data_IF_271682080284
#
_entry.id   IF_271682080284
#
_cell.length_a   1.000
_cell.length_b   1.000
_cell.length_c   1.000
_cell.angle_alpha   90.00
_cell.angle_beta   90.00
_cell.angle_gamma   90.00
#
_symmetry.space_group_name_H-M   'P 1'
#
loop_
_entity.id
_entity.type
_entity.pdbx_description
1 polymer ?
#
# COMPACT_ATOMS: atom_id res chain seq x y z
N UNK A 1 53.60 0.43 -44.18
CA UNK A 1 52.24 0.22 -44.39
C UNK A 1 51.76 -1.16 -44.65
N UNK A 2 51.04 -1.77 -43.34
CA UNK A 2 51.22 -3.21 -43.67
C UNK A 2 49.48 -3.25 -44.55
N UNK A 3 49.21 -4.00 -45.41
CA UNK A 3 47.77 -4.70 -45.70
C UNK A 3 46.42 -5.23 -44.87
N UNK A 4 45.26 -4.80 -44.71
CA UNK A 4 44.04 -5.15 -43.90
C UNK A 4 43.30 -7.01 -45.21
N UNK A 5 43.46 -7.54 -44.52
CA UNK A 5 42.93 -8.70 -45.50
C UNK A 5 41.04 -8.67 -44.62
N UNK A 6 40.48 -8.66 -45.75
CA UNK A 6 39.00 -8.74 -45.52
C UNK A 6 38.94 -10.28 -45.43
N UNK A 7 38.22 -11.02 -44.12
CA UNK A 7 37.55 -12.29 -44.06
C UNK A 7 35.96 -12.21 -44.26
N UNK A 8 35.61 -13.41 -45.25
CA UNK A 8 34.10 -13.32 -45.20
C UNK A 8 33.30 -13.58 -44.29
N UNK A 9 32.05 -13.35 -43.97
CA UNK A 9 31.00 -13.06 -43.13
C UNK A 9 30.56 -15.08 -43.98
N UNK A 10 30.44 -15.99 -43.04
CA UNK A 10 29.41 -17.26 -43.39
C UNK A 10 28.72 -16.51 -42.81
N UNK A 11 27.21 -16.78 -44.03
CA UNK A 11 25.81 -16.61 -43.47
C UNK A 11 25.43 -18.06 -43.15
N UNK A 12 25.13 -18.16 -41.84
CA UNK A 12 24.22 -19.82 -41.50
C UNK A 12 22.84 -19.40 -41.20
N UNK A 13 21.71 -20.10 -42.19
CA UNK A 13 20.66 -19.76 -42.00
C UNK A 13 20.34 -20.87 -41.19
N UNK A 14 19.63 -20.50 -39.97
CA UNK A 14 19.03 -21.77 -39.45
C UNK A 14 17.60 -21.81 -39.61
N UNK A 15 16.90 -22.92 -40.10
CA UNK A 15 15.52 -23.12 -40.54
C UNK A 15 14.88 -23.47 -39.46
N UNK A 16 13.49 -22.29 -39.15
CA UNK A 16 12.97 -22.59 -38.04
C UNK A 16 11.85 -23.53 -38.60
N UNK A 17 11.76 -24.98 -37.96
CA UNK A 17 10.99 -25.65 -37.92
C UNK A 17 9.65 -25.31 -37.32
N UNK A 18 8.43 -25.29 -37.83
CA UNK A 18 6.81 -25.00 -37.44
C UNK A 18 7.33 -26.18 -36.55
N UNK A 19 6.42 -26.09 -35.07
CA UNK A 19 5.93 -27.03 -34.28
C UNK A 19 4.47 -26.93 -34.01
N UNK A 20 3.45 -27.23 -34.60
CA UNK A 20 2.37 -27.17 -34.37
C UNK A 20 2.00 -27.57 -33.14
N UNK A 21 1.38 -27.13 -32.27
CA UNK A 21 1.59 -27.88 -30.86
C UNK A 21 -0.17 -27.81 -30.76
N UNK A 22 -0.94 -28.66 -30.99
CA UNK A 22 -2.57 -28.81 -31.03
C UNK A 22 -2.44 -28.58 -29.44
N UNK A 23 -3.60 -27.24 -29.65
CA UNK A 23 -3.88 -26.49 -27.60
C UNK A 23 -5.50 -27.85 -28.15
N UNK A 24 -5.33 -28.83 -27.49
CA UNK A 24 -6.70 -29.47 -26.43
C UNK A 24 -7.09 -28.36 -25.90
N UNK A 25 -8.71 -27.94 -26.16
CA UNK A 25 -9.62 -27.19 -25.72
C UNK A 25 -9.92 -28.34 -23.74
N UNK A 26 -9.75 -26.71 -22.98
CA UNK A 26 -10.14 -27.13 -21.69
C UNK A 26 -11.89 -27.66 -21.61
N UNK A 27 -11.77 -28.84 -21.22
CA UNK A 27 -12.87 -29.70 -20.63
C UNK A 27 -13.83 -28.92 -19.09
N UNK A 28 -15.53 -28.67 -19.51
CA UNK A 28 -16.22 -28.06 -19.07
C UNK A 28 -15.90 -28.55 -17.42
N UNK A 29 -15.40 -27.01 -16.80
CA UNK A 29 -15.83 -27.01 -15.57
C UNK A 29 -17.07 -26.80 -15.09
N UNK A 30 -17.04 -27.75 -13.68
CA UNK A 30 -18.40 -28.00 -13.03
C UNK A 30 -18.51 -26.88 -12.73
N UNK A 31 -20.09 -25.73 -12.75
CA UNK A 31 -20.38 -24.58 -11.63
C UNK A 31 -20.70 -25.17 -11.33
N UNK A 32 -19.89 -25.44 -9.67
CA UNK A 32 -20.89 -25.36 -8.61
C UNK A 32 -21.29 -24.01 -7.90
N UNK A 33 -22.58 -23.85 -8.08
CA UNK A 33 -23.52 -22.81 -7.52
C UNK A 33 -22.70 -22.72 -6.11
N UNK A 34 -21.86 -21.55 -5.88
CA UNK A 34 -21.41 -20.66 -4.66
C UNK A 34 -22.82 -20.27 -4.67
N UNK A 35 -23.96 -20.37 -3.18
CA UNK A 35 -24.41 -19.48 -3.05
C UNK A 35 -24.35 -18.67 -2.55
N UNK A 36 -23.96 -17.67 -3.03
CA UNK A 36 -23.47 -16.46 -1.85
C UNK A 36 -24.80 -15.47 -0.97
N UNK A 37 -25.25 -16.02 -0.08
CA UNK A 37 -25.98 -15.51 0.80
C UNK A 37 -25.06 -14.13 1.07
N UNK A 38 -25.11 -13.23 0.62
CA UNK A 38 -24.45 -11.74 1.12
C UNK A 38 -25.37 -11.57 1.34
N UNK A 39 -26.32 -11.58 2.46
CA UNK A 39 -26.92 -10.54 2.91
C UNK A 39 -26.08 -9.48 3.69
N UNK A 40 -25.71 -8.16 2.23
CA UNK A 40 -25.09 -6.96 2.55
C UNK A 40 -25.95 -6.22 3.90
N UNK A 41 -25.63 -6.82 5.03
CA UNK A 41 -26.46 -5.81 6.16
C UNK A 41 -25.69 -4.14 6.11
N UNK A 42 -26.75 -3.77 5.70
CA UNK A 42 -27.33 -2.33 5.41
C UNK A 42 -25.80 -1.49 6.55
N UNK A 43 -25.40 -0.43 6.04
CA UNK A 43 -24.54 0.36 6.82
C UNK A 43 -24.75 0.94 8.05
N UNK A 44 -24.31 0.40 9.38
CA UNK A 44 -24.89 0.60 11.01
C UNK A 44 -24.87 2.14 10.72
N UNK A 45 -25.53 2.69 10.62
CA UNK A 45 -25.47 4.47 11.46
C UNK A 45 -25.32 4.53 12.77
N UNK A 46 -23.77 4.69 12.65
CA UNK A 46 -23.40 5.14 14.14
C UNK A 46 -23.33 6.39 14.47
N UNK A 47 -23.57 7.21 15.33
CA UNK A 47 -23.24 8.22 15.71
C UNK A 47 -22.55 9.15 15.88
N UNK A 48 -21.84 10.34 16.04
CA UNK A 48 -21.13 10.90 15.48
C UNK A 48 -19.88 10.46 16.66
N UNK A 49 -20.74 10.96 17.87
CA UNK A 49 -20.09 10.59 19.17
C UNK A 49 -19.69 9.45 19.87
N UNK A 50 -19.73 8.57 18.69
CA UNK A 50 -19.70 7.01 19.35
C UNK A 50 -18.03 6.51 19.31
N UNK A 51 -17.66 6.33 20.98
CA UNK A 51 -15.83 5.79 20.93
C UNK A 51 -16.36 4.36 21.74
N UNK A 52 -15.40 3.14 20.80
CA UNK A 52 -15.78 2.03 21.03
C UNK A 52 -14.77 2.02 22.36
N UNK A 53 -15.38 0.65 23.09
CA UNK A 53 -15.35 0.34 24.31
C UNK A 53 -14.81 -1.31 24.49
N UNK A 54 -13.88 -1.63 25.52
CA UNK A 54 -13.80 -2.61 26.01
C UNK A 54 -14.54 -3.21 26.53
N UNK A 55 -15.68 -2.85 26.97
CA UNK A 55 -16.71 -3.88 27.53
C UNK A 55 -17.99 -4.29 26.44
N UNK A 56 -17.51 -3.93 24.93
CA UNK A 56 -18.21 -4.32 24.15
C UNK A 56 -17.92 -5.42 23.30
N UNK A 57 -18.19 -6.42 23.13
CA UNK A 57 -17.76 -7.57 21.77
C UNK A 57 -16.93 -6.76 21.41
N UNK A 58 -15.57 -7.37 21.32
CA UNK A 58 -14.49 -7.15 20.46
C UNK A 58 -14.82 -7.27 19.03
N UNK A 59 -14.31 -6.23 18.23
CA UNK A 59 -14.71 -5.91 16.54
C UNK A 59 -16.22 -6.40 16.20
N UNK A 60 -17.44 -6.12 16.81
CA UNK A 60 -18.67 -5.59 16.90
C UNK A 60 -18.72 -5.08 15.80
N UNK A 61 -19.62 -5.57 14.91
CA UNK A 61 -20.34 -4.50 13.63
C UNK A 61 -19.80 -2.53 14.18
N UNK A 62 -20.49 -2.57 15.26
CA UNK A 62 -20.20 -1.00 15.45
C UNK A 62 -18.64 -0.39 15.33
N UNK A 63 -17.81 -1.40 16.09
CA UNK A 63 -16.02 -0.94 16.13
C UNK A 63 -16.23 -0.83 14.88
N UNK A 64 -16.32 -1.85 13.71
CA UNK A 64 -15.61 -2.12 12.59
C UNK A 64 -16.44 -0.27 11.50
N UNK A 65 -17.55 -0.04 12.12
CA UNK A 65 -18.16 0.98 11.07
C UNK A 65 -17.37 2.05 11.61
N UNK A 66 -17.39 2.08 13.07
CA UNK A 66 -16.48 3.31 13.36
C UNK A 66 -15.12 3.59 12.97
N UNK A 67 -14.29 2.33 13.11
CA UNK A 67 -13.11 2.18 12.80
C UNK A 67 -13.16 2.71 11.00
N UNK A 68 -13.92 2.42 9.91
CA UNK A 68 -13.84 2.41 8.65
C UNK A 68 -14.50 3.63 8.40
N UNK A 69 -15.15 4.47 9.37
CA UNK A 69 -15.55 5.97 9.26
C UNK A 69 -14.41 6.94 9.34
N UNK A 70 -13.52 6.84 10.34
CA UNK A 70 -12.19 7.33 10.90
C UNK A 70 -11.15 7.05 9.75
N UNK A 71 -11.04 6.05 8.87
CA UNK A 71 -9.85 5.74 8.01
C UNK A 71 -10.14 6.35 6.78
N UNK A 72 -11.74 6.08 6.27
CA UNK A 72 -11.93 6.84 5.23
C UNK A 72 -11.89 8.52 5.44
N UNK A 73 -11.96 9.54 6.56
CA UNK A 73 -11.80 10.90 6.91
C UNK A 73 -10.27 11.11 6.58
N UNK A 74 -9.66 10.29 7.43
CA UNK A 74 -8.77 10.49 7.61
C UNK A 74 -7.77 10.17 6.38
N UNK A 75 -8.11 9.48 4.82
CA UNK A 75 -7.92 8.82 3.90
C UNK A 75 -7.69 10.40 2.98
N UNK A 76 -9.07 10.53 3.20
CA UNK A 76 -9.74 11.98 2.62
C UNK A 76 -8.84 13.29 2.40
N UNK A 77 -8.72 13.36 4.27
CA UNK A 77 -7.95 14.35 4.71
C UNK A 77 -6.09 14.53 3.65
N UNK A 78 -5.57 13.47 3.95
CA UNK A 78 -4.40 12.63 3.46
C UNK A 78 -4.35 12.92 1.98
N UNK A 79 -4.78 12.90 1.27
CA UNK A 79 -5.24 12.74 -0.25
C UNK A 79 -5.39 13.96 -0.75
N UNK A 80 -6.12 15.12 0.24
CA UNK A 80 -6.48 15.98 -0.13
C UNK A 80 -4.91 16.68 0.35
N UNK A 81 -4.28 17.05 1.30
CA UNK A 81 -3.30 17.20 1.97
C UNK A 81 -2.15 17.21 0.78
N UNK A 82 -1.96 15.63 0.09
CA UNK A 82 -0.56 15.58 -0.84
C UNK A 82 -1.35 16.33 -2.21
N UNK A 83 -2.84 16.65 -2.29
CA UNK A 83 -2.76 17.41 -3.95
C UNK A 83 -2.17 18.75 -4.14
N UNK A 84 -2.59 19.19 -2.83
CA UNK A 84 -2.44 20.94 -2.29
C UNK A 84 -1.13 20.70 -2.16
N UNK A 85 -0.33 20.01 -1.36
CA UNK A 85 1.40 19.79 -1.34
C UNK A 85 2.21 19.98 -3.35
N UNK A 86 1.42 18.81 -3.57
CA UNK A 86 1.67 18.71 -5.56
C UNK A 86 1.77 20.18 -5.85
N UNK A 87 0.74 20.43 -5.56
CA UNK A 87 0.23 21.79 -6.67
C UNK A 87 1.18 22.89 -6.19
N UNK A 88 1.41 23.36 -4.99
CA UNK A 88 2.41 24.47 -4.70
C UNK A 88 3.84 24.21 -4.88
N UNK A 89 4.24 22.90 -5.12
CA UNK A 89 5.53 22.49 -5.68
C UNK A 89 5.74 22.81 -6.93
N UNK A 90 4.61 22.52 -7.75
CA UNK A 90 4.54 22.40 -9.43
C UNK A 90 4.60 24.16 -9.52
N UNK A 91 4.08 24.79 -8.69
CA UNK A 91 3.90 26.30 -8.78
C UNK A 91 5.32 26.93 -8.42
N UNK A 92 6.26 26.50 -7.72
CA UNK A 92 7.65 26.80 -7.09
C UNK A 92 8.78 26.65 -8.41
N UNK A 93 8.55 25.57 -9.10
CA UNK A 93 9.55 25.35 -10.37
C UNK A 93 9.67 26.43 -11.41
N UNK A 94 8.87 27.40 -11.67
CA UNK A 94 9.45 28.86 -12.54
C UNK A 94 9.76 29.54 -11.98
N UNK A 95 10.98 29.88 -10.41
CA UNK A 95 11.45 30.66 -9.80
C UNK A 95 13.22 29.87 -10.58
N UNK A 96 13.47 29.60 -11.06
CA UNK A 96 14.96 29.67 -11.41
C UNK A 96 15.76 30.43 -10.75
N UNK A 97 16.30 30.28 -9.53
CA UNK A 97 17.26 31.50 -8.78
C UNK A 97 18.49 31.65 -9.53
N UNK A 98 18.90 32.76 -9.93
CA UNK A 98 19.79 32.96 -10.51
C UNK A 98 21.74 32.42 -9.97
N UNK A 99 21.07 32.58 -8.36
CA UNK A 99 22.52 31.76 -7.36
C UNK A 99 22.26 30.83 -7.29
N UNK A 100 23.74 30.04 -7.39
CA UNK A 100 23.99 28.50 -7.45
C UNK A 100 23.64 28.36 -5.47
N UNK A 101 23.86 29.16 -4.80
CA UNK A 101 23.57 28.63 -3.47
C UNK A 101 21.81 28.64 -3.19
N UNK A 102 21.03 29.76 -3.76
CA UNK A 102 20.07 29.74 -3.56
C UNK A 102 19.23 28.53 -4.48
N UNK A 103 19.78 28.30 -5.43
CA UNK A 103 19.11 26.80 -6.13
C UNK A 103 19.68 25.34 -5.22
N UNK A 104 20.58 25.28 -4.64
CA UNK A 104 21.54 24.68 -3.56
C UNK A 104 20.16 23.86 -2.40
N UNK A 105 19.93 25.34 -1.80
CA UNK A 105 18.67 25.81 -0.87
C UNK A 105 17.50 24.60 -1.15
N UNK A 106 16.70 25.64 -2.41
CA UNK A 106 15.81 24.64 -3.10
C UNK A 106 15.87 23.43 -3.72
N UNK A 107 16.78 22.79 -3.80
CA UNK A 107 16.84 21.79 -3.93
C UNK A 107 16.59 20.45 -3.12
N UNK A 108 17.63 21.12 -1.38
CA UNK A 108 17.04 20.42 -0.35
C UNK A 108 16.50 20.56 -0.22
N UNK A 109 15.34 21.55 0.09
CA UNK A 109 13.40 22.11 0.44
C UNK A 109 13.23 21.27 -0.55
N UNK A 110 12.94 20.70 -1.73
CA UNK A 110 12.14 19.99 -2.47
C UNK A 110 12.28 18.32 -2.13
N UNK A 111 13.57 18.51 -2.03
CA UNK A 111 14.32 16.72 -1.33
C UNK A 111 13.33 16.51 -0.25
N UNK A 112 13.19 17.39 1.10
CA UNK A 112 12.89 17.36 1.94
C UNK A 112 10.80 17.00 1.96
N UNK A 113 10.54 17.93 1.19
CA UNK A 113 9.32 17.79 0.87
C UNK A 113 8.49 16.13 0.02
N UNK A 114 9.14 16.21 -1.26
CA UNK A 114 9.25 15.06 -2.00
C UNK A 114 9.61 13.29 -0.70
N UNK A 115 10.23 13.82 0.12
CA UNK A 115 10.49 12.34 1.06
C UNK A 115 8.63 12.56 2.27
N UNK A 116 8.13 13.66 2.56
CA UNK A 116 6.94 13.92 2.76
C UNK A 116 5.89 13.26 2.51
N UNK A 117 5.49 13.90 0.94
CA UNK A 117 4.86 13.32 0.01
C UNK A 117 4.98 11.39 0.12
N UNK A 118 5.98 11.20 -0.37
CA UNK A 118 6.38 9.69 -0.51
C UNK A 118 6.00 8.93 0.94
N UNK A 119 6.38 9.37 2.09
CA UNK A 119 5.70 9.17 3.42
C UNK A 119 4.13 8.83 3.82
N UNK A 120 3.59 9.78 2.93
CA UNK A 120 2.17 10.56 3.11
C UNK A 120 1.38 8.85 2.16
N UNK A 121 1.99 8.72 0.99
CA UNK A 121 1.77 7.71 -0.21
C UNK A 121 1.46 6.13 0.35
N UNK A 122 2.73 6.06 1.42
CA UNK A 122 2.98 5.18 1.96
C UNK A 122 1.85 4.39 2.87
N UNK A 123 1.37 5.63 3.99
CA UNK A 123 0.09 6.11 4.57
C UNK A 123 -0.86 5.86 4.21
N UNK A 124 -1.15 6.41 3.39
CA UNK A 124 -2.66 6.08 2.28
C UNK A 124 -2.44 4.60 2.06
N UNK A 125 -1.31 3.83 1.24
CA UNK A 125 -1.07 2.56 0.97
C UNK A 125 -1.89 1.53 2.49
N UNK A 126 -1.30 2.24 3.72
CA UNK A 126 -1.90 1.04 4.62
C UNK A 126 -3.32 1.44 5.03
N UNK A 127 -3.43 2.74 5.19
CA UNK A 127 -4.84 2.38 5.47
C UNK A 127 -5.82 1.75 4.28
N UNK A 128 -5.42 1.80 3.04
CA UNK A 128 -6.47 1.01 2.06
C UNK A 128 -6.30 -0.53 2.61
N UNK A 129 -4.97 -1.07 3.09
CA UNK A 129 -5.04 -2.32 3.40
C UNK A 129 -5.77 -2.19 5.08
N UNK A 130 -5.75 -1.28 5.36
CA UNK A 130 -7.03 -1.45 6.91
C UNK A 130 -8.26 -1.67 6.30
N UNK A 131 -8.74 -0.85 5.15
CA UNK A 131 -10.18 -1.20 4.91
C UNK A 131 -10.86 -2.24 4.18
N UNK A 132 -9.57 -2.71 3.53
CA UNK A 132 -9.59 -4.30 2.81
C UNK A 132 -9.98 -4.87 4.03
N UNK A 133 -8.96 -5.26 5.12
CA UNK A 133 -9.20 -6.20 6.22
C UNK A 133 -10.65 -6.21 7.17
N UNK A 134 -10.85 -4.55 7.26
CA UNK A 134 -12.69 -4.29 7.46
C UNK A 134 -13.52 -4.91 6.55
N UNK A 135 -13.46 -5.06 5.57
CA UNK A 135 -14.12 -6.07 4.65
C UNK A 135 -14.64 -7.46 4.78
N UNK A 136 -13.06 -7.62 4.74
CA UNK A 136 -11.98 -9.54 5.38
C UNK A 136 -12.86 -9.72 6.47
N UNK A 137 -13.33 -8.85 7.68
CA UNK A 137 -13.18 -8.82 9.08
C UNK A 137 -12.49 -9.51 9.76
N UNK A 138 -10.85 -9.48 8.88
CA UNK A 138 -9.90 -9.46 9.92
C UNK A 138 -9.25 -8.49 10.61
N UNK A 139 -10.36 -7.49 10.50
CA UNK A 139 -9.59 -6.13 11.33
C UNK A 139 -9.37 -6.76 12.30
N UNK A 140 -8.27 -5.93 13.31
CA UNK A 140 -8.31 -5.89 14.37
C UNK A 140 -7.61 -6.52 15.64
N UNK A 141 -7.32 -8.22 14.44
CA UNK A 141 -6.42 -9.15 14.77
C UNK A 141 -4.87 -9.14 14.19
N UNK A 142 -3.77 -9.42 14.92
CA UNK A 142 -2.63 -9.55 14.66
C UNK A 142 -2.45 -10.76 13.20
N UNK A 143 -1.76 -9.49 12.50
CA UNK A 143 -1.65 -10.76 10.88
C UNK A 143 -0.20 -11.76 11.29
N UNK A 144 0.55 -12.02 11.86
CA UNK A 144 1.02 -13.17 12.84
C UNK A 144 0.56 -14.02 13.74
N UNK A 145 0.41 -13.56 14.87
CA UNK A 145 -0.19 -14.34 16.03
C UNK A 145 -1.48 -14.66 16.15
N UNK A 146 -2.51 -13.74 15.00
CA UNK A 146 -3.86 -14.00 15.22
C UNK A 146 -4.62 -13.63 16.63
N UNK A 147 -3.98 -13.02 17.47
CA UNK A 147 -4.26 -12.26 18.49
C UNK A 147 -4.82 -10.80 18.37
N UNK A 148 -5.64 -10.96 19.12
CA UNK A 148 -6.50 -9.27 19.50
C UNK A 148 -5.83 -7.90 19.10
N UNK A 149 -5.69 -7.48 18.96
CA UNK A 149 -4.69 -6.06 18.62
C UNK A 149 -4.97 -4.94 19.96
N UNK A 150 -6.00 -5.43 20.31
CA UNK A 150 -6.41 -4.23 21.73
C UNK A 150 -6.77 -2.56 20.69
N UNK A 151 -8.25 -2.54 21.30
CA UNK A 151 -9.13 -1.23 20.77
C UNK A 151 -8.01 -0.28 21.08
N UNK A 152 -7.37 -0.04 22.65
CA UNK A 152 -6.72 1.35 22.81
C UNK A 152 -5.86 1.36 21.83
N UNK A 153 -4.89 0.28 21.45
CA UNK A 153 -3.67 0.54 20.46
C UNK A 153 -4.23 0.85 19.16
N UNK A 154 -5.36 0.24 18.78
CA UNK A 154 -6.56 0.78 16.92
C UNK A 154 -6.22 1.49 17.06
N UNK A 155 -7.26 2.73 18.38
CA UNK A 155 -7.58 4.13 18.25
C UNK A 155 -6.45 5.12 18.43
N UNK A 156 -5.73 4.88 18.46
CA UNK A 156 -3.97 5.92 18.61
C UNK A 156 -3.83 5.53 17.14
N UNK A 157 -3.50 3.89 17.00
CA UNK A 157 -3.11 3.83 15.43
C UNK A 157 -3.76 2.67 14.52
N UNK A 158 -4.78 3.69 13.66
CA UNK A 158 -5.88 2.65 13.17
C UNK A 158 -5.40 1.66 12.04
N UNK A 159 -4.18 1.78 11.58
CA UNK A 159 -3.32 1.18 10.59
C UNK A 159 -2.57 -0.22 11.02
N UNK A 160 -2.84 -0.04 12.32
CA UNK A 160 -1.79 -1.37 13.19
C UNK A 160 -2.41 -2.41 12.62
N UNK A 161 -1.48 -3.31 12.19
CA UNK A 161 -1.74 -4.83 11.75
C UNK A 161 -1.08 -5.86 13.05
N UNK A 162 -0.02 -5.20 13.50
CA UNK A 162 0.40 -6.20 14.62
C UNK A 162 0.52 -5.90 15.83
N UNK A 163 0.17 -7.05 16.69
CA UNK A 163 0.17 -6.94 18.12
C UNK A 163 1.62 -6.36 18.58
N UNK A 164 1.62 -6.28 19.99
CA UNK A 164 2.57 -5.23 20.81
C UNK A 164 4.07 -6.34 20.47
N UNK A 165 3.85 -7.39 21.10
CA UNK A 165 5.13 -8.56 21.01
C UNK A 165 5.36 -8.83 19.65
N UNK A 166 4.67 -8.75 18.59
CA UNK A 166 4.84 -9.18 17.09
C UNK A 166 5.89 -7.87 16.92
N UNK A 167 5.42 -6.55 16.97
CA UNK A 167 5.81 -5.46 16.21
C UNK A 167 7.54 -5.28 17.16
N UNK A 168 7.50 -5.51 18.40
CA UNK A 168 8.91 -5.32 19.16
C UNK A 168 9.68 -6.18 18.65
N UNK A 169 9.47 -7.70 18.29
CA UNK A 169 10.06 -8.70 17.64
C UNK A 169 10.54 -7.83 16.35
N UNK A 170 9.68 -7.63 15.46
CA UNK A 170 10.02 -7.19 14.17
C UNK A 170 11.14 -5.64 14.42
N UNK A 171 10.59 -5.37 14.99
CA UNK A 171 11.86 -4.26 15.57
C UNK A 171 12.89 -4.70 16.08
N UNK A 172 13.10 -5.75 16.59
CA UNK A 172 14.35 -6.29 16.85
C UNK A 172 15.43 -7.11 15.57
N UNK A 173 14.82 -7.46 14.89
CA UNK A 173 15.22 -8.42 14.02
C UNK A 173 15.25 -7.11 12.76
N UNK A 174 14.78 -6.14 12.30
CA UNK A 174 15.19 -4.78 11.84
C UNK A 174 16.82 -4.30 12.13
N UNK A 175 16.52 -3.99 13.24
CA UNK A 175 17.98 -3.35 13.99
C UNK A 175 19.01 -4.52 13.41
N UNK A 176 19.37 -5.77 13.91
CA UNK A 176 20.28 -6.58 13.91
C UNK A 176 20.58 -6.43 11.67
N UNK A 177 19.39 -6.43 11.25
CA UNK A 177 19.90 -6.14 9.45
C UNK A 177 20.41 -4.79 8.98
N UNK A 178 19.65 -3.93 9.85
CA UNK A 178 20.30 -2.50 9.18
C UNK A 178 21.73 -2.15 9.96
N UNK A 179 22.55 -2.96 10.26
CA UNK A 179 24.03 -2.58 11.26
C UNK A 179 25.22 -3.76 10.16
N UNK A 180 24.52 -4.22 9.48
CA UNK A 180 25.32 -4.88 8.29
C UNK A 180 25.17 -4.25 6.87
#
# INVERSE_FOLDING_TARGET
MPKISKSPAKKTAVKAKKVAAKIKKPSKVIKKTVTTDEKTKAPIKISKTYIPKDTEKYMCDKHLSFFKIKLTEWKKELVKANNEALYHGSMDDNSVSADIVDQASSYTDKTVEMKAINRQIKLISKIDQALIRIKDKTFGFCAETAEPIGIKRLMARPVAHLCIAAQEKHEKDEKVYADD
#
